data_IF_225125589408
#
_entry.id   IF_225125589408
#
_cell.length_a   1.000
_cell.length_b   1.000
_cell.length_c   1.000
_cell.angle_alpha   90.00
_cell.angle_beta   90.00
_cell.angle_gamma   90.00
#
_symmetry.space_group_name_H-M   'P 1'
#
loop_
_entity.id
_entity.type
_entity.pdbx_description
1 polymer ?
#
# COMPACT_ATOMS: atom_id res chain seq x y z
N UNK A 1 21.16 5.98 -47.84
CA UNK A 1 21.68 4.54 -46.71
C UNK A 1 20.84 5.64 -45.56
N UNK A 2 19.61 5.28 -44.97
CA UNK A 2 18.76 6.19 -44.13
C UNK A 2 18.99 4.98 -42.86
N UNK A 3 19.98 5.63 -42.13
CA UNK A 3 20.02 5.11 -40.51
C UNK A 3 19.25 5.68 -39.66
N UNK A 4 17.91 4.77 -39.29
CA UNK A 4 16.75 4.88 -38.50
C UNK A 4 17.26 5.16 -37.45
N UNK A 5 17.17 6.45 -37.06
CA UNK A 5 17.21 6.89 -35.42
C UNK A 5 16.39 5.90 -34.22
N UNK A 6 16.30 5.30 -33.94
CA UNK A 6 15.65 4.63 -32.73
C UNK A 6 15.34 5.44 -31.89
N UNK A 7 14.25 5.82 -31.80
CA UNK A 7 13.74 6.71 -30.66
C UNK A 7 13.82 5.85 -29.54
N UNK A 8 14.76 6.68 -28.72
CA UNK A 8 14.83 6.43 -27.14
C UNK A 8 13.38 6.27 -26.81
N UNK A 9 12.75 5.59 -26.52
CA UNK A 9 11.67 5.42 -25.02
C UNK A 9 11.80 6.72 -24.36
N UNK A 10 11.88 7.57 -24.36
CA UNK A 10 11.91 8.50 -23.09
C UNK A 10 10.76 8.13 -22.14
N UNK A 11 10.86 7.49 -21.13
CA UNK A 11 9.31 7.59 -20.34
C UNK A 11 8.73 8.60 -19.57
N UNK A 12 7.57 8.63 -19.91
CA UNK A 12 7.13 10.05 -19.96
C UNK A 12 7.37 10.36 -18.37
N UNK A 13 7.26 11.16 -17.78
CA UNK A 13 7.43 11.72 -16.61
C UNK A 13 6.57 11.14 -15.58
N UNK A 14 6.99 10.28 -14.34
CA UNK A 14 5.95 10.38 -13.57
C UNK A 14 5.29 11.20 -13.31
N UNK A 15 3.96 10.96 -12.97
CA UNK A 15 2.73 12.69 -13.13
C UNK A 15 2.77 12.81 -11.51
N UNK A 16 2.97 14.28 -11.28
CA UNK A 16 3.31 14.23 -10.47
C UNK A 16 2.04 15.63 -9.95
N UNK A 17 2.11 15.93 -8.54
CA UNK A 17 1.45 17.07 -8.82
C UNK A 17 1.78 18.76 -8.67
N UNK A 18 1.35 19.67 -9.10
CA UNK A 18 2.52 21.20 -9.00
C UNK A 18 2.85 21.42 -7.76
N UNK A 19 4.74 22.15 -7.74
CA UNK A 19 4.35 22.51 -6.25
C UNK A 19 3.35 23.69 -5.12
N UNK A 20 3.11 23.24 -3.97
CA UNK A 20 4.58 22.68 -3.21
C UNK A 20 4.33 21.29 -2.90
N UNK A 21 4.50 20.13 -3.47
CA UNK A 21 4.10 19.14 -2.65
C UNK A 21 6.21 18.82 -2.38
N UNK A 22 6.15 17.49 -1.39
CA UNK A 22 7.33 17.22 -0.85
C UNK A 22 8.01 16.46 -2.80
N UNK A 23 9.02 16.25 -3.06
CA UNK A 23 9.74 15.84 -4.35
C UNK A 23 9.54 14.72 -4.51
N UNK A 24 9.05 13.83 -5.21
CA UNK A 24 8.89 12.42 -5.14
C UNK A 24 10.41 11.66 -4.98
N UNK A 25 10.45 10.75 -3.97
CA UNK A 25 11.88 9.51 -4.17
C UNK A 25 11.46 8.60 -4.84
N UNK A 26 12.24 8.55 -5.84
CA UNK A 26 11.93 7.34 -6.68
C UNK A 26 12.62 6.16 -6.04
N UNK A 27 12.32 5.02 -6.28
CA UNK A 27 12.31 3.72 -5.86
C UNK A 27 12.67 2.63 -6.60
N UNK A 28 12.92 1.14 -6.39
CA UNK A 28 13.62 -0.05 -7.01
C UNK A 28 12.43 -0.60 -6.73
N UNK A 29 11.56 -1.71 -7.60
CA UNK A 29 11.06 -3.05 -7.54
C UNK A 29 12.16 -3.84 -7.38
N UNK A 30 12.02 -5.00 -6.28
CA UNK A 30 13.36 -5.99 -6.35
C UNK A 30 12.32 -7.52 -6.91
N UNK A 31 13.14 -8.15 -7.51
CA UNK A 31 12.55 -9.36 -8.04
C UNK A 31 13.68 -10.81 -7.57
N UNK A 32 12.99 -11.71 -6.70
CA UNK A 32 13.68 -12.86 -6.55
C UNK A 32 14.17 -13.77 -7.93
N UNK A 33 15.28 -14.22 -8.16
CA UNK A 33 15.12 -15.12 -9.32
C UNK A 33 16.05 -16.53 -8.46
N UNK A 34 17.60 -16.52 -8.98
CA UNK A 34 18.49 -17.29 -7.79
C UNK A 34 19.02 -16.35 -6.80
N UNK A 35 18.75 -14.86 -6.65
CA UNK A 35 18.99 -13.98 -6.00
C UNK A 35 18.43 -12.99 -5.95
N UNK A 36 17.90 -12.32 -5.18
CA UNK A 36 17.22 -10.79 -5.05
C UNK A 36 17.76 -9.34 -5.92
N UNK A 37 16.98 -8.93 -7.12
CA UNK A 37 17.91 -8.06 -7.55
C UNK A 37 17.29 -6.80 -8.17
N UNK A 38 17.46 -5.72 -8.70
CA UNK A 38 16.87 -5.06 -9.27
C UNK A 38 15.78 -5.00 -10.51
N UNK A 39 14.55 -5.24 -10.16
CA UNK A 39 13.46 -5.23 -11.32
C UNK A 39 13.47 -4.13 -12.18
N UNK A 40 13.30 -4.20 -13.90
CA UNK A 40 13.36 -3.18 -14.43
C UNK A 40 11.76 -3.20 -14.76
N UNK A 41 11.11 -2.17 -14.46
CA UNK A 41 10.09 -2.13 -15.20
C UNK A 41 9.83 -2.00 -16.39
N UNK A 42 9.47 -2.80 -17.18
CA UNK A 42 8.83 -2.63 -18.82
C UNK A 42 8.35 -1.83 -19.36
N UNK A 43 7.18 -1.34 -18.69
CA UNK A 43 5.87 -0.57 -18.26
C UNK A 43 5.03 -0.85 -19.50
N UNK A 44 5.29 -2.10 -20.03
CA UNK A 44 4.58 -3.25 -20.77
C UNK A 44 2.41 -2.34 -20.82
N UNK A 45 2.72 -1.71 -21.77
CA UNK A 45 1.29 -1.00 -21.70
C UNK A 45 0.18 -2.60 -22.52
N UNK A 46 -0.03 -3.23 -21.61
CA UNK A 46 -1.30 -4.41 -22.25
C UNK A 46 -2.61 -3.10 -21.88
N UNK A 47 -3.50 -3.51 -23.05
CA UNK A 47 -4.42 -2.70 -23.01
C UNK A 47 -5.80 -4.05 -22.36
N UNK A 48 -5.69 -3.60 -21.33
CA UNK A 48 -6.65 -4.73 -20.51
C UNK A 48 -8.21 -4.23 -19.69
N UNK A 49 -9.38 -4.24 -20.64
CA UNK A 49 -10.24 -4.35 -20.29
C UNK A 49 -10.54 -4.87 -18.99
N UNK A 50 -11.02 -4.39 -18.22
CA UNK A 50 -11.74 -4.60 -16.82
C UNK A 50 -10.70 -5.21 -15.51
N UNK A 51 -9.34 -4.89 -15.87
CA UNK A 51 -8.40 -5.02 -14.98
C UNK A 51 -8.76 -6.00 -13.36
N UNK A 52 -8.85 -6.90 -13.16
CA UNK A 52 -9.14 -6.87 -11.74
C UNK A 52 -8.34 -7.69 -10.50
N UNK A 53 -8.04 -6.88 -9.29
CA UNK A 53 -6.88 -7.18 -8.74
C UNK A 53 -7.36 -6.83 -7.10
N UNK A 54 -6.90 -7.51 -6.20
CA UNK A 54 -6.55 -7.12 -4.55
C UNK A 54 -5.95 -6.46 -4.06
N UNK A 55 -6.34 -6.09 -3.13
CA UNK A 55 -5.83 -4.22 -2.23
C UNK A 55 -5.49 -5.66 -1.10
N UNK A 56 -4.77 -6.01 -0.34
CA UNK A 56 -4.86 -6.35 1.08
C UNK A 56 -3.93 -5.51 1.82
N UNK A 57 -4.51 -4.72 2.50
CA UNK A 57 -3.61 -3.50 3.90
C UNK A 57 -3.73 -4.05 5.34
N UNK A 58 -2.77 -4.23 5.56
CA UNK A 58 -2.35 -4.43 7.31
C UNK A 58 -1.14 -3.25 8.05
N UNK A 59 -1.81 -2.76 9.39
CA UNK A 59 -1.23 -2.53 10.01
C UNK A 59 -0.07 -3.67 11.01
N UNK A 60 0.92 -4.29 10.96
CA UNK A 60 1.52 -5.55 11.32
C UNK A 60 2.63 -5.17 12.59
N UNK A 61 1.89 -4.03 13.13
CA UNK A 61 2.40 -3.63 15.01
C UNK A 61 4.12 -3.72 15.47
N UNK A 62 4.78 -2.70 14.69
CA UNK A 62 6.22 -3.25 14.71
C UNK A 62 6.49 -3.22 16.23
N UNK A 63 5.79 -2.66 17.78
CA UNK A 63 5.66 -2.51 18.82
C UNK A 63 5.92 -3.55 19.37
N UNK A 64 4.67 -4.39 19.15
CA UNK A 64 4.56 -5.80 19.90
C UNK A 64 5.91 -6.92 19.93
N UNK A 65 5.44 -7.54 20.81
CA UNK A 65 6.78 -8.32 20.87
C UNK A 65 6.97 -9.39 20.11
N UNK A 66 8.46 -10.22 19.70
CA UNK A 66 8.66 -11.18 18.90
C UNK A 66 7.94 -10.65 17.51
N UNK A 67 8.51 -9.93 16.57
CA UNK A 67 8.12 -9.31 15.83
C UNK A 67 8.31 -10.19 14.42
N UNK A 68 9.54 -10.97 14.64
CA UNK A 68 9.97 -12.11 13.58
C UNK A 68 8.76 -13.50 13.11
N UNK A 69 8.59 -13.67 14.75
CA UNK A 69 7.78 -14.82 14.72
C UNK A 69 5.72 -14.97 14.40
N UNK A 70 5.43 -13.23 15.06
CA UNK A 70 4.31 -12.73 14.50
C UNK A 70 4.64 -12.29 12.75
N UNK A 71 5.60 -12.03 11.93
CA UNK A 71 5.59 -11.96 10.84
C UNK A 71 5.80 -13.42 10.18
N UNK A 72 6.44 -14.42 10.52
CA UNK A 72 6.21 -15.44 10.08
C UNK A 72 4.85 -16.12 9.82
N UNK A 73 4.06 -16.02 11.18
CA UNK A 73 2.43 -16.40 11.01
C UNK A 73 1.87 -15.94 9.91
N UNK A 74 2.47 -14.01 9.46
CA UNK A 74 1.41 -13.57 8.95
C UNK A 74 1.84 -14.20 7.58
N UNK A 75 2.83 -14.77 6.97
CA UNK A 75 3.07 -14.69 5.76
C UNK A 75 2.36 -16.28 5.88
N UNK A 76 2.35 -17.20 6.74
CA UNK A 76 1.73 -18.44 6.22
C UNK A 76 0.62 -17.98 6.23
N UNK A 77 -0.57 -17.01 6.80
CA UNK A 77 -1.68 -17.34 6.91
C UNK A 77 -1.77 -16.29 5.08
N UNK A 78 -1.42 -15.16 4.92
CA UNK A 78 -1.08 -14.63 3.93
C UNK A 78 -0.68 -15.55 2.50
N UNK A 79 0.07 -17.08 2.69
CA UNK A 79 0.16 -17.66 1.38
C UNK A 79 -1.04 -18.67 1.34
N UNK A 80 -2.16 -18.60 2.69
CA UNK A 80 -3.45 -19.37 2.94
C UNK A 80 -4.28 -18.70 1.91
N UNK A 81 -4.43 -17.21 2.10
CA UNK A 81 -5.14 -16.75 2.00
C UNK A 81 -5.21 -16.41 0.40
N UNK A 82 -4.05 -16.06 -0.21
CA UNK A 82 -3.91 -15.68 -1.12
C UNK A 82 -3.17 -16.91 -2.17
N UNK A 83 -3.91 -18.18 -2.18
CA UNK A 83 -3.68 -19.10 -3.12
C UNK A 83 -3.83 -19.13 -4.44
N UNK A 84 -3.17 -19.95 -5.22
CA UNK A 84 -3.21 -19.50 -6.38
C UNK A 84 -4.16 -19.49 -7.47
N UNK A 85 -6.04 -19.65 -6.79
CA UNK A 85 -7.10 -19.25 -7.30
C UNK A 85 -7.82 -18.28 -7.23
N UNK A 86 -6.67 -16.85 -6.48
CA UNK A 86 -7.19 -16.11 -5.74
C UNK A 86 -6.43 -15.02 -7.21
N UNK A 87 -7.15 -13.65 -6.98
CA UNK A 87 -7.32 -12.84 -7.86
C UNK A 87 -5.82 -12.27 -7.33
N UNK A 88 -4.92 -11.16 -8.41
CA UNK A 88 -3.58 -11.26 -8.18
C UNK A 88 -3.88 -9.74 -7.02
N UNK A 89 -3.11 -9.85 -5.84
CA UNK A 89 -3.42 -9.16 -4.73
C UNK A 89 -2.00 -7.93 -4.41
N UNK A 90 -2.11 -6.89 -4.37
CA UNK A 90 -1.01 -6.11 -3.99
C UNK A 90 -1.15 -6.12 -2.62
N UNK A 91 -0.23 -6.22 -1.48
CA UNK A 91 0.04 -6.13 -0.61
C UNK A 91 0.36 -4.95 0.07
N UNK A 92 -0.13 -3.89 1.05
CA UNK A 92 0.19 -3.08 1.46
C UNK A 92 0.84 -2.77 3.46
N UNK A 93 1.36 -2.86 3.74
CA UNK A 93 1.90 -3.19 5.05
C UNK A 93 2.38 -1.95 5.23
N UNK A 94 1.88 -1.90 6.77
CA UNK A 94 2.29 -0.80 7.58
C UNK A 94 2.81 -1.06 8.50
N UNK A 95 4.03 -0.24 9.50
CA UNK A 95 4.92 -1.11 10.47
C UNK A 95 5.57 -2.42 10.49
N UNK A 96 5.91 -1.98 8.92
CA UNK A 96 6.96 -3.69 8.92
C UNK A 96 7.99 -3.15 9.77
N UNK A 97 8.77 -4.05 10.02
CA UNK A 97 9.89 -3.93 11.40
C UNK A 97 11.36 -4.47 10.48
N UNK A 98 12.29 -3.56 10.43
CA UNK A 98 13.46 -4.17 9.90
C UNK A 98 14.34 -5.75 10.07
N UNK A 99 14.20 -6.15 11.47
CA UNK A 99 14.67 -7.44 11.67
C UNK A 99 13.54 -8.77 11.08
N UNK A 100 12.18 -8.03 10.34
CA UNK A 100 11.88 -9.07 9.67
C UNK A 100 12.44 -9.10 8.15
N UNK A 101 13.24 -8.63 7.62
CA UNK A 101 13.58 -8.82 6.57
C UNK A 101 14.44 -9.82 5.98
N UNK A 102 15.25 -10.49 6.36
CA UNK A 102 15.81 -11.93 6.90
C UNK A 102 14.37 -13.25 6.10
N UNK A 103 13.40 -12.79 7.38
CA UNK A 103 12.77 -13.81 6.76
C UNK A 103 11.61 -13.80 5.66
N UNK A 104 11.43 -12.30 5.32
CA UNK A 104 10.53 -11.93 4.07
C UNK A 104 11.60 -12.01 3.21
N UNK A 105 12.72 -12.00 3.18
CA UNK A 105 13.49 -12.73 1.63
C UNK A 105 14.32 -14.06 1.75
N UNK A 106 13.96 -14.73 3.03
CA UNK A 106 13.94 -16.09 2.31
C UNK A 106 12.84 -17.08 2.09
N UNK A 107 11.65 -16.43 2.61
CA UNK A 107 10.18 -17.18 2.66
C UNK A 107 10.02 -17.48 1.12
N UNK A 108 9.91 -18.80 0.60
CA UNK A 108 9.45 -19.65 -0.58
C UNK A 108 8.46 -19.20 -1.25
N UNK A 109 7.34 -18.58 -0.59
CA UNK A 109 5.90 -17.96 -1.18
C UNK A 109 6.22 -16.60 -1.82
N UNK A 110 6.88 -15.87 -1.23
CA UNK A 110 7.27 -14.38 -1.43
C UNK A 110 8.16 -14.48 -2.45
N UNK A 111 9.59 -15.43 -2.33
CA UNK A 111 10.02 -15.68 -3.71
C UNK A 111 9.50 -15.82 -4.93
N UNK A 112 8.55 -16.62 -4.75
CA UNK A 112 8.30 -17.58 -6.18
C UNK A 112 6.92 -16.21 -6.47
N UNK A 113 6.29 -15.53 -5.93
CA UNK A 113 5.22 -15.13 -6.32
C UNK A 113 5.15 -13.32 -6.23
N UNK A 114 5.94 -12.82 -5.52
CA UNK A 114 5.96 -10.86 -5.24
C UNK A 114 7.43 -11.01 -5.63
N UNK A 115 7.22 -9.33 -6.31
CA UNK A 115 8.34 -8.27 -5.99
C UNK A 115 7.76 -7.43 -5.29
N UNK A 116 9.31 -6.85 -4.70
CA UNK A 116 8.90 -6.34 -2.97
C UNK A 116 10.08 -4.71 -3.30
N UNK A 117 8.86 -3.51 -3.02
CA UNK A 117 9.67 -2.44 -2.79
C UNK A 117 10.63 -1.89 -1.78
N UNK A 118 11.04 -2.95 -1.10
CA UNK A 118 12.62 -2.59 -0.33
C UNK A 118 12.73 -4.38 0.07
N UNK A 119 14.04 -4.20 0.61
CA UNK A 119 14.75 -5.11 0.93
C UNK A 119 15.71 -5.42 2.14
N UNK A 120 15.92 -3.96 2.52
CA UNK A 120 16.72 -3.50 3.37
C UNK A 120 15.78 -2.49 4.49
N UNK A 121 14.77 -1.72 4.34
CA UNK A 121 14.36 -0.69 5.13
C UNK A 121 15.50 0.63 4.83
N UNK A 122 16.46 0.99 3.73
CA UNK A 122 17.70 1.82 3.48
C UNK A 122 16.70 3.26 3.33
N UNK A 123 15.72 2.70 2.56
CA UNK A 123 14.95 3.81 2.08
C UNK A 123 13.63 4.48 2.57
N UNK A 124 13.93 4.00 4.12
CA UNK A 124 13.13 4.54 5.68
C UNK A 124 13.61 6.05 5.83
N UNK A 125 12.84 6.25 6.46
CA UNK A 125 13.74 7.13 7.78
C UNK A 125 14.50 6.50 8.55
N UNK A 126 16.11 7.03 9.10
CA UNK A 126 17.22 6.24 8.91
C UNK A 126 16.94 6.40 10.34
N UNK A 127 16.34 7.15 11.34
CA UNK A 127 16.15 6.90 12.23
C UNK A 127 15.14 6.15 12.90
N UNK A 128 13.93 5.41 12.15
CA UNK A 128 13.17 4.07 12.05
C UNK A 128 13.28 2.74 11.90
N UNK A 129 13.17 2.21 13.07
CA UNK A 129 13.22 0.70 12.82
C UNK A 129 12.07 -0.07 12.22
N UNK A 130 11.14 0.72 11.89
CA UNK A 130 9.75 0.48 10.76
C UNK A 130 9.55 1.52 9.75
N UNK A 131 8.68 0.32 8.79
CA UNK A 131 8.48 1.36 7.32
C UNK A 131 7.19 0.36 6.56
N UNK A 132 7.42 1.37 5.29
CA UNK A 132 6.17 0.51 4.51
C UNK A 132 6.74 -0.30 4.04
N UNK A 133 5.82 -1.51 3.49
CA UNK A 133 6.40 -1.96 2.51
C UNK A 133 5.27 -2.61 1.93
N UNK A 134 5.38 -2.46 0.54
CA UNK A 134 4.52 -2.92 -1.03
C UNK A 134 4.99 -4.42 -1.36
N UNK A 135 4.17 -5.51 -1.27
CA UNK A 135 4.51 -6.06 -2.43
C UNK A 135 3.59 -6.44 -3.85
N UNK A 136 4.18 -6.63 -4.67
CA UNK A 136 2.90 -6.45 -5.88
C UNK A 136 3.46 -7.58 -6.50
N UNK A 137 2.66 -8.67 -6.63
CA UNK A 137 2.76 -9.94 -7.15
C UNK A 137 3.21 -9.86 -8.85
N UNK A 138 4.01 -11.17 -9.04
CA UNK A 138 4.91 -10.76 -10.17
C UNK A 138 4.35 -10.96 -11.64
N UNK A 139 3.39 -11.49 -11.55
CA UNK A 139 2.21 -11.51 -12.73
C UNK A 139 1.56 -9.60 -13.14
N UNK A 140 1.68 -9.04 -12.01
CA UNK A 140 1.34 -7.70 -11.96
C UNK A 140 2.88 -6.47 -12.32
N UNK A 141 3.67 -6.80 -12.21
CA UNK A 141 5.27 -6.83 -11.72
C UNK A 141 5.29 -5.99 -13.44
N UNK A 142 4.87 -6.36 -14.51
CA UNK A 142 5.17 -5.80 -15.89
C UNK A 142 4.45 -5.07 -16.24
N UNK A 143 3.41 -5.04 -15.18
CA UNK A 143 2.73 -3.42 -15.59
C UNK A 143 2.67 -2.23 -14.58
N UNK A 144 4.11 -2.61 -13.81
CA UNK A 144 4.51 -1.49 -13.37
C UNK A 144 5.06 -0.57 -14.02
N UNK A 145 4.81 0.73 -13.67
CA UNK A 145 5.47 1.99 -14.87
C UNK A 145 6.68 2.60 -13.87
N UNK A 146 5.99 2.75 -12.76
CA UNK A 146 6.79 3.65 -11.44
C UNK A 146 6.69 2.94 -9.90
N UNK A 147 7.68 3.43 -9.18
CA UNK A 147 7.47 2.95 -7.36
C UNK A 147 8.38 4.76 -7.44
N UNK A 148 8.03 5.02 -5.95
CA UNK A 148 8.03 6.51 -5.56
C UNK A 148 7.74 6.69 -4.34
N UNK A 149 8.60 7.28 -2.81
CA UNK A 149 7.54 7.56 -2.04
C UNK A 149 7.95 9.15 -1.58
N UNK A 150 6.92 9.67 -1.14
CA UNK A 150 6.97 10.98 -0.38
C UNK A 150 6.86 11.71 1.16
N UNK A 151 8.19 12.15 1.64
CA UNK A 151 7.74 12.79 3.11
C UNK A 151 6.56 13.75 3.64
N UNK A 152 5.94 13.19 4.19
CA UNK A 152 5.27 14.31 5.17
C UNK A 152 6.12 15.09 5.63
N UNK A 153 5.70 16.67 5.42
CA UNK A 153 6.69 17.43 5.95
C UNK A 153 6.66 17.50 7.22
N UNK A 154 5.07 17.68 7.73
CA UNK A 154 4.76 17.69 8.94
C UNK A 154 4.84 16.70 9.68
N UNK A 155 5.33 15.56 9.56
CA UNK A 155 5.46 14.83 10.26
C UNK A 155 6.51 14.68 11.37
N UNK A 156 5.53 13.97 12.66
CA UNK A 156 6.83 13.92 13.83
C UNK A 156 6.90 12.48 13.57
N UNK A 157 6.93 11.51 13.43
CA UNK A 157 6.47 10.02 13.50
C UNK A 157 7.45 9.44 11.67
N UNK A 158 8.21 10.21 10.96
CA UNK A 158 8.69 9.87 9.94
C UNK A 158 7.54 8.96 8.69
N UNK A 159 6.26 9.88 9.16
CA UNK A 159 5.72 9.23 8.20
C UNK A 159 5.63 9.73 6.54
N UNK A 160 5.14 8.89 5.60
CA UNK A 160 5.26 8.91 4.06
C UNK A 160 3.88 8.34 3.65
N UNK A 161 4.20 8.40 2.12
CA UNK A 161 3.46 7.59 1.32
C UNK A 161 3.78 6.88 0.07
N UNK A 162 3.99 5.80 0.14
CA UNK A 162 4.37 5.19 -0.68
C UNK A 162 3.86 4.26 -2.34
N UNK A 163 4.17 4.93 -3.58
CA UNK A 163 3.15 4.82 -4.52
C UNK A 163 3.96 3.60 -5.23
N UNK A 164 2.67 3.27 -5.76
CA UNK A 164 2.95 2.61 -7.46
C UNK A 164 2.35 2.78 -8.64
N UNK A 165 2.34 3.21 -9.70
CA UNK A 165 1.79 3.20 -11.09
C UNK A 165 1.86 2.17 -11.82
N UNK A 166 0.48 1.75 -11.99
CA UNK A 166 0.34 0.46 -12.89
C UNK A 166 -0.07 1.05 -13.69
N UNK A 167 0.32 0.29 -15.46
CA UNK A 167 -0.75 0.84 -16.53
C UNK A 167 -1.60 -0.67 -17.38
N UNK A 168 -2.84 -0.47 -17.35
CA UNK A 168 -3.19 -1.37 -18.24
C UNK A 168 -3.82 -0.95 -19.22
N UNK A 169 -3.34 0.22 -19.71
CA UNK A 169 -3.85 1.29 -20.80
C UNK A 169 -4.53 2.24 -20.64
N UNK A 170 -4.82 2.40 -18.81
CA UNK A 170 -5.29 3.37 -17.99
C UNK A 170 -4.08 3.08 -16.72
N UNK A 171 -3.60 4.40 -16.63
CA UNK A 171 -2.51 4.39 -15.36
C UNK A 171 -3.43 4.44 -13.93
N UNK A 172 -3.49 3.81 -13.76
CA UNK A 172 -3.91 3.34 -11.78
C UNK A 172 -2.55 3.84 -10.96
N UNK A 173 -2.70 4.72 -9.85
CA UNK A 173 -1.81 4.56 -8.68
C UNK A 173 -2.28 4.43 -7.66
N UNK A 174 -1.33 3.53 -6.93
CA UNK A 174 -1.85 2.71 -5.63
C UNK A 174 -1.07 3.50 -4.74
N UNK A 175 -1.27 3.61 -3.55
CA UNK A 175 -0.57 4.39 -2.34
C UNK A 175 -0.65 3.18 -1.13
N UNK A 176 0.67 3.34 -0.72
CA UNK A 176 0.55 2.58 1.35
C UNK A 176 0.90 3.82 1.81
N UNK A 177 0.23 3.91 2.87
CA UNK A 177 0.55 5.20 3.77
C UNK A 177 0.27 4.80 5.21
N UNK A 178 0.58 5.00 6.19
CA UNK A 178 0.61 4.90 7.53
C UNK A 178 0.51 6.28 7.84
N UNK A 179 -0.88 7.18 8.44
CA UNK A 179 -0.82 8.61 8.80
C UNK A 179 -0.76 8.91 10.18
N UNK A 180 -0.45 9.86 10.61
CA UNK A 180 0.56 10.38 11.92
C UNK A 180 -0.84 9.45 12.61
N UNK A 181 0.03 8.95 13.78
CA UNK A 181 -0.95 8.42 14.80
C UNK A 181 -0.71 9.40 16.42
N UNK A 182 -1.94 8.51 16.92
CA UNK A 182 -2.22 9.38 18.26
C UNK A 182 -2.89 10.89 17.91
N UNK A 183 -3.68 11.22 18.97
CA UNK A 183 -4.21 12.89 19.06
C UNK A 183 -3.28 13.80 19.26
N UNK A 184 -3.97 14.67 19.44
CA UNK A 184 -3.00 16.30 19.65
C UNK A 184 -2.46 16.45 18.17
N UNK A 185 -0.96 16.34 17.89
CA UNK A 185 -0.55 16.56 16.95
C UNK A 185 -1.30 15.94 15.74
N UNK A 186 -1.54 14.56 15.17
CA UNK A 186 -1.80 13.92 14.59
C UNK A 186 -3.26 14.14 13.89
N UNK A 187 -4.29 14.73 15.00
CA UNK A 187 -5.70 15.21 14.14
C UNK A 187 -5.11 16.53 13.61
N UNK A 188 -4.49 16.96 14.03
CA UNK A 188 -3.72 18.39 13.07
C UNK A 188 -2.99 18.13 11.90
N UNK A 189 -2.36 16.90 11.38
CA UNK A 189 -1.53 16.62 10.44
C UNK A 189 -2.65 16.13 9.07
N UNK A 190 -2.91 14.64 9.99
CA UNK A 190 -4.00 13.96 9.30
C UNK A 190 -4.30 14.50 8.12
N UNK A 191 -5.52 15.35 8.25
CA UNK A 191 -5.88 16.13 6.78
C UNK A 191 -5.44 16.37 5.54
N UNK A 192 -3.94 17.31 6.10
CA UNK A 192 -2.97 17.80 5.37
C UNK A 192 -2.69 16.47 4.15
N UNK A 193 -2.04 15.76 5.28
CA UNK A 193 -1.23 13.87 4.56
C UNK A 193 -2.43 13.35 3.54
N UNK A 194 -3.77 13.45 4.34
CA UNK A 194 -4.88 12.75 3.32
C UNK A 194 -4.84 13.80 1.98
N UNK A 195 -4.81 15.02 2.04
CA UNK A 195 -4.88 15.92 0.86
C UNK A 195 -3.84 15.87 -0.07
N UNK A 196 -2.94 15.59 0.19
CA UNK A 196 -1.45 15.38 -0.47
C UNK A 196 -1.64 14.15 -0.99
N UNK A 197 -1.98 13.02 -0.21
CA UNK A 197 -2.29 11.80 -0.94
C UNK A 197 -3.72 11.84 -2.41
N UNK A 198 -4.40 12.40 -2.05
CA UNK A 198 -5.43 12.81 -2.85
C UNK A 198 -5.22 13.40 -4.33
N UNK A 199 -4.22 14.57 -4.05
CA UNK A 199 -3.41 15.55 -5.11
C UNK A 199 -2.67 14.16 -5.83
N UNK A 200 -1.78 13.56 -5.27
CA UNK A 200 -1.31 12.02 -5.89
C UNK A 200 -2.03 11.44 -6.57
N UNK A 201 -3.10 10.72 -6.18
CA UNK A 201 -3.85 10.43 -6.75
C UNK A 201 -4.23 11.09 -7.77
N UNK A 202 -4.91 11.82 -8.12
CA UNK A 202 -5.15 12.70 -9.16
C UNK A 202 -4.54 13.47 -10.12
N UNK A 203 -3.15 13.58 -10.19
CA UNK A 203 -2.16 14.18 -10.80
C UNK A 203 -2.40 14.12 -12.49
N UNK A 204 -2.13 14.95 -13.62
CA UNK A 204 -2.82 14.54 -14.83
C UNK A 204 -2.04 13.28 -14.99
N UNK A 205 -2.81 12.56 -16.26
CA UNK A 205 -2.25 11.33 -16.10
C UNK A 205 -2.64 10.26 -15.86
N UNK A 206 -3.24 10.77 -14.86
CA UNK A 206 -3.42 9.12 -13.98
C UNK A 206 -5.12 9.39 -13.60
N UNK A 207 -5.43 7.97 -14.42
CA UNK A 207 -6.66 7.93 -14.48
C UNK A 207 -7.24 7.58 -13.48
N UNK A 208 -7.24 7.41 -12.53
CA UNK A 208 -7.80 6.49 -11.29
C UNK A 208 -6.79 6.19 -10.22
N UNK A 209 -7.19 6.28 -8.80
CA UNK A 209 -6.12 6.18 -7.70
C UNK A 209 -6.50 5.54 -6.49
N UNK A 210 -6.16 4.76 -5.55
CA UNK A 210 -6.37 3.97 -4.69
C UNK A 210 -5.64 4.40 -3.28
N UNK A 211 -5.88 4.75 -2.52
CA UNK A 211 -4.60 4.40 -1.07
C UNK A 211 -5.12 3.43 -0.23
N UNK A 212 -4.52 2.42 0.49
CA UNK A 212 -4.96 1.54 1.65
C UNK A 212 -3.80 2.00 2.54
N UNK A 213 -4.39 2.10 4.06
CA UNK A 213 -3.37 1.55 4.87
C UNK A 213 -4.41 2.30 6.10
N UNK A 214 -3.11 2.40 7.23
CA UNK A 214 -3.82 3.04 8.59
C UNK A 214 -3.65 4.02 8.77
N UNK A 215 -5.16 4.66 8.51
CA UNK A 215 -5.25 6.20 8.86
C UNK A 215 -5.34 6.92 9.80
N UNK A 216 -5.20 6.49 10.94
CA UNK A 216 -5.06 6.80 11.96
C UNK A 216 -6.27 7.32 12.58
N UNK A 217 -7.43 6.82 12.26
CA UNK A 217 -8.64 7.60 12.72
C UNK A 217 -9.34 7.61 13.91
N UNK A 218 -8.71 7.89 14.86
CA UNK A 218 -8.97 7.85 16.43
C UNK A 218 -9.84 8.90 16.47
N UNK A 219 -9.88 9.70 16.14
CA UNK A 219 -10.79 11.15 16.58
C UNK A 219 -11.73 11.49 15.53
N UNK A 220 -13.36 11.53 16.27
CA UNK A 220 -14.51 11.80 15.53
C UNK A 220 -14.36 12.97 14.04
N UNK A 221 -13.30 13.87 14.29
CA UNK A 221 -12.72 14.62 13.38
C UNK A 221 -12.13 14.06 12.29
N UNK A 222 -11.81 12.52 12.73
CA UNK A 222 -10.92 11.78 11.30
C UNK A 222 -11.98 11.28 10.75
N UNK A 223 -13.37 10.52 10.75
CA UNK A 223 -13.82 10.11 9.90
C UNK A 223 -14.65 11.08 8.53
N UNK A 224 -14.45 12.20 8.64
CA UNK A 224 -14.43 12.84 7.27
C UNK A 224 -13.00 13.60 6.21
N UNK A 225 -12.15 13.46 6.85
CA UNK A 225 -11.43 13.51 6.30
C UNK A 225 -11.21 13.15 4.89
N UNK A 226 -11.22 11.88 4.95
CA UNK A 226 -11.41 11.04 3.80
C UNK A 226 -12.24 12.09 2.60
N UNK A 227 -13.25 12.26 2.98
CA UNK A 227 -14.78 13.15 2.00
C UNK A 227 -14.11 14.15 1.65
N UNK A 228 -13.63 14.97 2.30
CA UNK A 228 -13.10 16.52 2.08
C UNK A 228 -11.75 16.21 1.28
N UNK A 229 -10.40 15.96 1.54
CA UNK A 229 -10.11 15.12 0.27
C UNK A 229 -10.57 14.70 -1.33
N UNK A 230 -12.05 14.35 -1.02
CA UNK A 230 -12.56 13.74 -2.16
C UNK A 230 -12.29 12.42 -2.89
N UNK A 231 -12.02 11.77 -1.82
CA UNK A 231 -11.76 10.27 -1.63
C UNK A 231 -12.96 9.27 -1.32
N UNK A 232 -13.40 8.15 -2.14
CA UNK A 232 -14.40 7.47 -2.03
C UNK A 232 -14.32 6.36 -0.95
N UNK A 233 -14.89 5.84 0.25
CA UNK A 233 -14.20 4.74 1.24
C UNK A 233 -15.04 3.56 0.63
N UNK A 234 -14.27 2.85 0.44
CA UNK A 234 -14.61 2.05 0.15
C UNK A 234 -14.92 0.81 1.07
N UNK A 235 -15.26 1.00 2.57
CA UNK A 235 -15.85 0.01 3.58
C UNK A 235 -17.52 0.69 3.71
N UNK A 236 -18.78 -0.19 2.88
CA UNK A 236 -19.91 -0.11 3.07
C UNK A 236 -20.48 -0.31 3.63
N UNK A 237 -20.36 -1.46 4.66
CA UNK A 237 -21.11 -1.75 6.19
C UNK A 237 -21.32 -0.60 7.42
N UNK A 238 -21.80 -0.83 8.08
CA UNK A 238 -22.01 -0.83 9.39
C UNK A 238 -20.80 -0.84 10.59
N UNK A 239 -20.32 -1.69 10.27
CA UNK A 239 -19.14 -2.48 11.53
C UNK A 239 -18.09 -2.83 10.62
N UNK A 240 -17.10 -1.71 11.03
CA UNK A 240 -15.79 -1.74 10.12
C UNK A 240 -14.29 -1.51 10.89
N UNK A 241 -14.66 -1.61 12.16
CA UNK A 241 -13.12 -1.53 13.08
C UNK A 241 -12.48 -2.31 12.89
N UNK A 242 -11.23 -1.96 12.54
CA UNK A 242 -9.81 -2.76 12.54
C UNK A 242 -9.01 -3.09 13.58
N UNK A 243 -9.45 -2.12 14.59
CA UNK A 243 -8.71 -2.06 15.63
C UNK A 243 -9.40 -2.05 17.32
N UNK A 244 -8.57 -2.52 18.23
CA UNK A 244 -9.06 -2.29 19.58
C UNK A 244 -9.68 -3.29 20.09
N UNK A 245 -9.50 -4.93 19.23
CA UNK A 245 -10.35 -6.28 19.60
C UNK A 245 -9.14 -7.24 20.32
N UNK A 246 -7.61 -6.85 19.60
CA UNK A 246 -6.84 -8.11 19.77
C UNK A 246 -5.49 -7.67 20.04
N UNK A 247 -4.98 -7.13 21.25
CA UNK A 247 -6.12 -7.56 22.66
C UNK A 247 -6.98 -6.01 22.73
N UNK A 248 -7.74 -6.03 23.61
CA UNK A 248 -8.74 -5.14 24.37
C UNK A 248 -8.21 -4.24 25.11
N UNK A 249 -8.38 -3.26 24.62
CA UNK A 249 -7.56 -2.12 25.15
C UNK A 249 -8.76 -1.15 26.17
N UNK A 250 -7.76 0.07 26.38
CA UNK A 250 -9.00 0.85 27.86
C UNK A 250 -9.63 2.02 26.86
N UNK A 251 -8.99 2.33 25.20
CA UNK A 251 -9.72 2.94 24.12
C UNK A 251 -10.46 2.32 23.20
N UNK A 252 -12.01 2.93 22.58
CA UNK A 252 -12.86 2.02 22.24
C UNK A 252 -12.29 1.22 20.93
N UNK A 253 -12.55 0.73 20.42
CA UNK A 253 -12.56 0.21 19.26
C UNK A 253 -12.93 1.13 17.89
N UNK A 254 -12.25 0.97 16.57
CA UNK A 254 -12.34 1.87 15.59
C UNK A 254 -11.99 1.28 14.34
N UNK A 255 -12.20 1.97 13.59
CA UNK A 255 -11.84 2.16 12.02
C UNK A 255 -10.68 3.08 11.59
N UNK A 256 -9.44 2.41 12.06
CA UNK A 256 -8.05 2.95 11.79
C UNK A 256 -7.55 2.60 10.08
N UNK A 257 -7.95 1.64 9.81
CA UNK A 257 -7.14 1.51 8.43
C UNK A 257 -8.67 1.97 7.40
N UNK A 258 -8.18 1.87 6.40
CA UNK A 258 -8.98 2.38 5.31
C UNK A 258 -8.51 1.85 4.41
N UNK A 259 -9.36 1.54 2.72
CA UNK A 259 -9.28 1.64 1.63
C UNK A 259 -9.72 2.57 1.00
N UNK A 260 -9.01 3.44 0.58
CA UNK A 260 -9.95 4.98 -0.51
C UNK A 260 -9.63 4.64 -1.79
N UNK A 261 -10.97 5.08 -2.65
CA UNK A 261 -10.56 5.39 -3.86
C UNK A 261 -11.19 6.06 -4.66
N UNK A 262 -10.38 6.73 -6.47
CA UNK A 262 -11.20 7.75 -6.47
C UNK A 262 -10.89 7.42 -8.33
N UNK A 263 -11.68 7.80 -9.17
CA UNK A 263 -11.13 8.07 -10.59
C UNK A 263 -11.63 6.58 -10.95
N UNK A 264 -11.21 6.31 -12.40
CA UNK A 264 -12.02 4.63 -12.89
C UNK A 264 -11.54 3.55 -11.93
N UNK A 265 -11.58 3.59 -10.98
CA UNK A 265 -11.65 2.52 -10.00
C UNK A 265 -12.96 2.37 -9.08
N UNK A 266 -13.51 1.00 -9.16
CA UNK A 266 -14.58 0.25 -7.99
C UNK A 266 -14.04 -0.60 -7.74
N UNK A 267 -14.46 -0.34 -6.48
CA UNK A 267 -14.22 -1.53 -4.93
C UNK A 267 -15.28 -2.58 -4.93
N UNK A 268 -15.13 -3.68 -5.72
CA UNK A 268 -16.56 -4.74 -5.55
C UNK A 268 -17.23 -5.07 -4.54
N UNK A 269 -15.70 -6.06 -3.08
CA UNK A 269 -15.98 -6.46 -2.06
C UNK A 269 -15.07 -5.27 -1.10
N UNK A 270 -15.42 -5.52 -0.12
CA UNK A 270 -13.83 -5.27 1.23
C UNK A 270 -14.30 -6.63 2.32
N UNK A 271 -13.49 -6.96 3.09
CA UNK A 271 -13.42 -7.38 4.13
C UNK A 271 -12.33 -7.49 5.04
N UNK A 272 -12.73 -7.47 6.45
CA UNK A 272 -11.75 -7.85 7.48
C UNK A 272 -10.56 -9.40 7.46
N UNK A 273 -9.94 -8.85 7.67
CA UNK A 273 -8.65 -10.53 7.75
C UNK A 273 -7.65 -10.34 8.90
N UNK A 274 -7.43 -11.54 9.42
CA UNK A 274 -6.35 -11.61 10.38
C UNK A 274 -7.40 -11.47 11.53
N UNK A 275 -8.61 -11.37 11.58
CA UNK A 275 -9.35 -11.83 12.97
C UNK A 275 -8.89 -12.68 13.65
N UNK A 276 -8.42 -12.52 14.66
CA UNK A 276 -8.24 -13.46 15.83
C UNK A 276 -6.94 -14.30 15.91
N UNK A 277 -6.31 -13.60 14.44
CA UNK A 277 -4.69 -14.35 14.35
C UNK A 277 -3.56 -14.35 15.54
N UNK A 278 -3.18 -15.32 15.79
CA UNK A 278 -2.18 -15.95 16.59
C UNK A 278 -0.85 -16.26 16.74
N UNK A 279 0.22 -15.88 16.85
CA UNK A 279 1.17 -16.62 17.10
C UNK A 279 1.54 -16.86 18.67
N UNK A 280 1.31 -18.85 19.30
CA UNK A 280 1.05 -18.75 20.55
C UNK A 280 0.45 -18.00 21.15
N UNK A 281 0.56 -17.79 22.55
CA UNK A 281 -0.45 -16.36 23.09
C UNK A 281 -0.78 -15.17 22.64
N UNK A 282 0.38 -14.79 21.59
CA UNK A 282 0.33 -13.13 21.31
C UNK A 282 -0.66 -13.25 20.06
N UNK A 283 -1.23 -12.15 20.27
CA UNK A 283 -1.54 -11.36 18.75
C UNK A 283 -0.72 -11.27 17.19
N UNK A 284 -1.12 -11.55 16.43
CA UNK A 284 0.55 -11.63 15.04
C UNK A 284 -0.04 -9.50 15.20
N UNK A 285 -0.65 -9.29 15.08
CA UNK A 285 -1.30 -7.21 14.94
C UNK A 285 -2.16 -6.93 16.34
N UNK A 286 -2.27 -5.84 16.43
CA UNK A 286 -3.28 -5.02 17.20
C UNK A 286 -4.72 -5.05 16.22
N UNK A 287 -4.05 -4.99 15.00
CA UNK A 287 -4.84 -4.33 14.12
C UNK A 287 -5.41 -5.48 13.09
N UNK A 288 -6.69 -5.52 12.60
CA UNK A 288 -7.26 -6.54 11.55
C UNK A 288 -6.48 -5.47 10.17
N UNK A 289 -6.67 -7.13 9.41
CA UNK A 289 -6.21 -6.17 8.09
C UNK A 289 -7.49 -6.39 7.42
N UNK A 290 -7.27 -5.43 5.79
CA UNK A 290 -8.45 -5.39 4.73
C UNK A 290 -8.13 -5.81 4.00
N UNK A 291 -9.11 -7.09 3.49
CA UNK A 291 -8.98 -7.43 1.94
C UNK A 291 -9.85 -6.77 0.74
N UNK A 292 -9.73 -5.95 0.20
CA UNK A 292 -10.73 -5.31 -1.07
C UNK A 292 -10.39 -6.04 -2.38
N UNK A 293 -11.59 -6.14 -3.60
CA UNK A 293 -11.33 -6.81 -4.68
C UNK A 293 -11.93 -5.09 -5.27
N UNK A 294 -10.62 -4.72 -6.69
CA UNK A 294 -11.20 -4.00 -7.12
C UNK A 294 -10.81 -4.16 -8.49
N UNK A 295 -11.78 -3.40 -9.37
CA UNK A 295 -11.51 -3.72 -11.21
C UNK A 295 -11.83 -2.03 -11.58
N UNK A 296 -10.58 -2.05 -12.17
CA UNK A 296 -10.24 -0.63 -12.84
C UNK A 296 -11.24 -1.15 -14.21
N UNK A 297 -11.93 0.36 -14.16
CA UNK A 297 -13.48 0.14 -15.07
C UNK A 297 -13.09 0.61 -16.70
N UNK A 298 -13.35 0.01 -17.53
CA UNK A 298 -12.82 0.17 -18.71
C UNK A 298 -14.65 1.02 -19.05
N UNK A 299 -14.19 2.70 -19.53
CA UNK A 299 -15.25 3.19 -19.80
C UNK A 299 -16.08 3.07 -20.54
N UNK A 300 -17.32 2.65 -19.99
CA UNK A 300 -18.52 2.43 -21.19
C UNK A 300 -20.15 2.67 -20.30
N UNK A 301 -20.48 3.81 -20.45
CA UNK A 301 -22.15 4.65 -20.73
C UNK A 301 -21.67 5.99 -20.15
#
# INVERSE_FOLDING_TARGET
MWSTISQLFVPNPTPVPQLPHPRPVFQTLYSFDDEWHSFKTNGNSSVCLDARFGILTWNIDFSGPLPILRFQTVLSFLQELLSPDVKPTIILLQEFHKSCFPILLSNAFIRATYTLSDTSGSTWDPNSSFGLLTLVPKSLSGHVTSIFRTPFPTSKMGRDALYIDLNWGKKVRIANTHLESLPGHGDRVRPAQMQSISEFLSSPGISGGLVGGDMNAISPSDATIHEAAGLTDAWLGDEGDTWGYQPPTVFPPGRLDKVLFKGCLKVERIERVGIGLKCGDSWVSDHYGLFASVIVESELS
#
